data_IF_911361087018
#
_entry.id   IF_911361087018
#
_cell.length_a   1.000
_cell.length_b   1.000
_cell.length_c   1.000
_cell.angle_alpha   90.00
_cell.angle_beta   90.00
_cell.angle_gamma   90.00
#
_symmetry.space_group_name_H-M   'P 1'
#
loop_
_entity.id
_entity.type
_entity.pdbx_description
1 polymer ?
#
# COMPACT_ATOMS: atom_id res chain seq x y z
N UNK A 1 7.05 0.30 -11.03
CA UNK A 1 6.81 0.42 -12.49
C UNK A 1 7.40 -1.04 -13.56
N UNK A 2 9.02 -0.77 -12.91
CA UNK A 2 9.91 -1.65 -13.85
C UNK A 2 9.25 -3.01 -14.17
N UNK A 3 9.09 -3.71 -12.77
CA UNK A 3 8.52 -4.76 -12.93
C UNK A 3 7.18 -4.86 -13.78
N UNK A 4 6.17 -4.15 -13.60
CA UNK A 4 5.31 -4.30 -14.42
C UNK A 4 5.42 -3.95 -15.62
N UNK A 5 6.29 -3.02 -16.25
CA UNK A 5 6.60 -2.91 -17.95
C UNK A 5 7.26 -4.06 -18.21
N UNK A 6 8.28 -5.08 -17.64
CA UNK A 6 9.00 -6.17 -17.73
C UNK A 6 8.12 -7.31 -17.91
N UNK A 7 6.58 -7.62 -16.58
CA UNK A 7 6.06 -8.60 -17.22
C UNK A 7 5.14 -8.20 -18.11
N UNK A 8 4.66 -7.36 -18.68
CA UNK A 8 3.69 -6.94 -19.61
C UNK A 8 4.61 -6.94 -21.29
N UNK A 9 5.86 -6.92 -20.76
CA UNK A 9 6.79 -7.07 -22.32
C UNK A 9 7.02 -8.76 -22.45
N UNK A 10 6.56 -9.46 -21.60
CA UNK A 10 7.02 -10.81 -21.35
C UNK A 10 5.80 -11.64 -21.41
N UNK A 11 4.72 -11.02 -21.22
CA UNK A 11 3.11 -11.40 -21.08
C UNK A 11 2.44 -10.47 -21.85
N UNK A 12 0.77 -10.83 -21.94
CA UNK A 12 -0.07 -10.05 -22.81
C UNK A 12 -0.02 -8.74 -21.90
N UNK A 13 -0.17 -7.85 -22.44
CA UNK A 13 0.15 -6.33 -21.65
C UNK A 13 -1.77 -6.01 -20.97
N UNK A 14 -2.63 -6.55 -22.11
CA UNK A 14 -4.06 -6.63 -21.63
C UNK A 14 -4.49 -7.36 -20.39
N UNK A 15 -3.38 -8.66 -20.24
CA UNK A 15 -3.74 -9.25 -18.82
C UNK A 15 -2.88 -8.73 -17.69
N UNK A 16 -1.80 -7.94 -17.78
CA UNK A 16 -1.00 -7.22 -16.75
C UNK A 16 -2.09 -6.44 -16.17
N UNK A 17 -2.39 -5.30 -17.12
CA UNK A 17 -3.12 -4.55 -16.89
C UNK A 17 -4.68 -4.57 -16.37
N UNK A 18 -5.20 -5.52 -17.07
CA UNK A 18 -6.63 -6.07 -15.84
C UNK A 18 -6.34 -6.79 -14.65
N UNK A 19 -5.34 -7.39 -14.76
CA UNK A 19 -5.05 -8.00 -13.15
C UNK A 19 -4.53 -6.92 -12.02
N UNK A 20 -3.42 -6.24 -13.14
CA UNK A 20 -3.36 -4.58 -11.90
C UNK A 20 -4.60 -4.00 -11.17
N UNK A 21 -5.66 -3.87 -12.44
CA UNK A 21 -6.96 -3.34 -11.80
C UNK A 21 -7.44 -3.84 -10.92
N UNK A 22 -7.90 -5.23 -11.11
CA UNK A 22 -8.83 -6.46 -10.31
C UNK A 22 -8.03 -6.08 -8.63
N UNK A 23 -6.97 -6.56 -8.95
CA UNK A 23 -5.92 -6.51 -7.57
C UNK A 23 -5.61 -5.03 -6.66
N UNK A 24 -6.21 -3.97 -7.77
CA UNK A 24 -5.91 -2.49 -6.86
C UNK A 24 -7.45 -2.45 -6.64
N UNK A 25 -8.29 -2.28 -7.05
CA UNK A 25 -9.91 -2.68 -6.71
C UNK A 25 -10.13 -3.26 -5.31
N UNK A 26 -9.30 -4.63 -5.49
CA UNK A 26 -10.14 -5.48 -4.27
C UNK A 26 -9.16 -5.00 -2.95
N UNK A 27 -7.96 -4.65 -3.14
CA UNK A 27 -7.10 -4.09 -2.03
C UNK A 27 -7.52 -2.55 -1.48
N UNK A 28 -8.19 -2.05 -2.45
CA UNK A 28 -8.61 -0.40 -2.44
C UNK A 28 -10.08 -0.79 -1.30
N UNK A 29 -10.81 -1.60 -1.73
CA UNK A 29 -12.17 -1.74 -1.37
C UNK A 29 -12.01 -2.44 0.32
N UNK A 30 -10.71 -3.50 0.15
CA UNK A 30 -10.51 -4.06 1.48
C UNK A 30 -10.08 -2.95 2.33
N UNK A 31 -9.19 -2.05 1.89
CA UNK A 31 -8.82 -0.98 2.76
C UNK A 31 -9.73 -0.01 3.09
N UNK A 32 -10.47 0.18 2.52
CA UNK A 32 -11.69 1.48 2.92
C UNK A 32 -12.22 0.80 3.95
N UNK A 33 -13.04 -0.47 3.45
CA UNK A 33 -14.13 -1.04 4.54
C UNK A 33 -13.67 -1.42 5.90
N UNK A 34 -12.11 -1.62 5.80
CA UNK A 34 -11.54 -2.30 7.08
C UNK A 34 -11.26 -0.73 8.25
N UNK A 35 -11.24 -0.10 7.30
CA UNK A 35 -10.64 1.27 8.08
C UNK A 35 -11.71 1.54 8.55
N UNK A 36 -12.70 1.93 7.79
CA UNK A 36 -14.21 2.58 7.93
C UNK A 36 -14.77 1.83 9.58
N UNK A 37 -14.24 0.56 9.44
CA UNK A 37 -14.71 -0.22 10.65
C UNK A 37 -14.40 -0.09 11.99
N UNK A 38 -12.57 0.17 11.38
CA UNK A 38 -11.79 0.43 13.08
C UNK A 38 -11.49 1.58 12.89
N UNK A 39 -11.99 2.54 12.51
CA UNK A 39 -11.94 3.74 12.71
C UNK A 39 -13.49 4.17 13.85
N UNK A 40 -14.30 3.30 13.92
CA UNK A 40 -15.26 3.29 15.43
C UNK A 40 -14.61 2.77 16.43
N UNK A 41 -13.43 1.91 16.27
CA UNK A 41 -12.74 1.18 17.96
C UNK A 41 -11.20 1.70 18.30
N UNK A 42 -11.07 3.05 17.41
CA UNK A 42 -9.53 3.26 17.91
C UNK A 42 -9.54 5.37 17.43
N UNK A 43 -8.86 5.53 18.67
CA UNK A 43 -8.96 7.04 18.86
C UNK A 43 -7.84 7.23 17.82
N UNK A 44 -8.57 9.06 17.29
CA UNK A 44 -7.79 9.49 16.48
C UNK A 44 -6.59 10.10 16.77
N UNK A 45 -6.27 9.94 18.08
CA UNK A 45 -4.98 10.28 18.89
C UNK A 45 -4.03 9.55 18.33
N UNK A 46 -4.34 7.80 18.72
CA UNK A 46 -3.48 6.49 18.64
C UNK A 46 -3.05 6.81 17.15
N UNK A 47 -4.15 6.91 16.06
CA UNK A 47 -3.97 6.75 14.73
C UNK A 47 -2.43 7.82 14.57
N UNK A 48 -2.36 8.85 14.79
CA UNK A 48 -1.57 10.16 14.83
C UNK A 48 -0.05 9.43 15.59
N UNK A 49 -0.08 8.74 16.72
CA UNK A 49 0.68 8.45 17.04
C UNK A 49 1.68 7.52 16.40
N UNK A 50 0.80 6.41 15.58
CA UNK A 50 1.14 4.88 14.98
C UNK A 50 1.70 5.35 13.37
N UNK A 51 1.36 6.71 12.84
CA UNK A 51 1.82 7.13 11.75
C UNK A 51 3.04 8.11 11.93
N UNK A 52 2.99 8.74 13.00
CA UNK A 52 4.03 9.69 13.18
C UNK A 52 5.56 8.49 13.88
N UNK A 53 5.47 7.29 14.19
CA UNK A 53 6.19 6.55 14.93
C UNK A 53 6.97 5.40 13.59
N UNK A 54 5.87 5.62 12.59
CA UNK A 54 6.19 4.81 11.28
C UNK A 54 7.03 5.69 10.62
N UNK A 55 6.79 6.84 10.62
CA UNK A 55 7.64 8.05 9.92
C UNK A 55 8.73 7.64 10.62
N UNK A 56 9.26 7.90 11.26
CA UNK A 56 10.44 8.15 12.02
C UNK A 56 11.19 6.64 11.80
N UNK A 57 10.49 5.52 11.95
CA UNK A 57 10.96 4.10 11.62
C UNK A 57 12.09 4.04 10.20
N UNK A 58 10.96 4.51 9.18
CA UNK A 58 11.46 4.77 7.94
C UNK A 58 12.44 6.22 7.83
N UNK A 59 12.45 6.72 8.24
CA UNK A 59 13.63 8.04 8.32
C UNK A 59 15.01 7.01 9.06
N UNK A 60 14.59 6.29 10.08
CA UNK A 60 16.15 5.45 10.41
C UNK A 60 16.17 4.66 9.62
N UNK A 61 15.64 4.16 9.16
CA UNK A 61 15.53 2.51 8.09
C UNK A 61 16.40 3.64 6.73
N UNK A 62 15.88 4.42 6.12
CA UNK A 62 16.83 5.07 5.20
C UNK A 62 18.23 5.81 5.64
N UNK A 63 18.35 5.93 6.92
CA UNK A 63 19.59 6.85 7.18
C UNK A 63 20.68 5.67 7.21
N UNK A 64 20.37 4.44 7.07
CA UNK A 64 21.50 3.51 7.38
C UNK A 64 21.26 2.56 5.63
N UNK A 65 20.37 3.03 4.95
CA UNK A 65 20.07 2.18 3.26
C UNK A 65 19.48 1.32 3.34
N UNK A 66 18.52 0.77 4.00
CA UNK A 66 17.43 0.08 4.07
C UNK A 66 16.78 0.08 2.52
N UNK A 67 16.79 1.73 2.60
CA UNK A 67 15.64 1.82 0.99
C UNK A 67 16.55 2.87 -0.06
#
# INVERSE_FOLDING_TARGET
>A
MLATIALGAAQSPWGVASGAITRHLVATSLAILRGAFLANYISKKLVGYLGGVLFLVFVVATLFGVF
#
